data_IF_244978668239
#
_entry.id   IF_244978668239
#
_cell.length_a   1.000
_cell.length_b   1.000
_cell.length_c   1.000
_cell.angle_alpha   90.00
_cell.angle_beta   90.00
_cell.angle_gamma   90.00
#
_symmetry.space_group_name_H-M   'P 1'
#
loop_
_entity.id
_entity.type
_entity.pdbx_description
1 polymer ?
#
# COMPACT_ATOMS: atom_id res chain seq x y z
N UNK A 1 18.58 15.44 -22.49
CA UNK A 1 18.15 14.51 -21.07
C UNK A 1 16.89 13.93 -21.32
N UNK A 2 16.54 12.51 -21.81
CA UNK A 2 15.32 11.76 -21.85
C UNK A 2 14.99 11.84 -20.39
N UNK A 3 13.55 12.19 -20.07
CA UNK A 3 12.83 12.11 -19.17
C UNK A 3 12.53 10.18 -19.22
N UNK A 4 12.76 9.36 -18.16
CA UNK A 4 12.38 8.18 -18.65
C UNK A 4 11.38 7.66 -17.09
N UNK A 5 10.69 6.55 -16.72
CA UNK A 5 9.93 6.26 -16.06
C UNK A 5 11.12 4.92 -15.52
N UNK A 6 11.15 4.84 -14.07
CA UNK A 6 12.05 3.60 -13.71
C UNK A 6 10.98 2.74 -13.33
N UNK A 7 11.70 1.34 -13.85
CA UNK A 7 10.71 0.05 -13.80
C UNK A 7 11.95 -0.71 -13.04
N UNK A 8 10.62 -1.91 -11.79
CA UNK A 8 11.68 -1.72 -10.79
C UNK A 8 11.01 -3.41 -10.99
N UNK A 9 12.13 -4.49 -10.95
CA UNK A 9 11.79 -5.89 -10.42
C UNK A 9 12.21 -6.94 -11.37
N UNK A 10 12.43 -6.62 -12.93
CA UNK A 10 12.93 -6.82 -14.19
C UNK A 10 11.18 -7.66 -14.96
N UNK A 11 11.53 -8.10 -16.07
CA UNK A 11 10.62 -9.26 -17.25
C UNK A 11 11.17 -10.88 -16.82
N UNK A 12 10.23 -11.46 -17.31
CA UNK A 12 10.65 -13.11 -17.38
C UNK A 12 12.25 -13.54 -18.09
N UNK A 13 11.86 -12.17 -19.48
CA UNK A 13 13.29 -12.29 -20.14
C UNK A 13 14.56 -12.25 -19.36
N UNK A 14 14.35 -11.84 -18.25
CA UNK A 14 15.77 -10.73 -17.53
C UNK A 14 16.35 -12.03 -17.04
N UNK A 15 15.80 -13.34 -16.19
CA UNK A 15 16.45 -14.15 -15.80
C UNK A 15 17.00 -14.29 -14.55
N UNK A 16 18.06 -14.52 -14.06
CA UNK A 16 18.96 -14.01 -12.88
C UNK A 16 19.21 -12.77 -12.81
N UNK A 17 19.14 -11.44 -13.73
CA UNK A 17 18.92 -10.04 -13.21
C UNK A 17 17.98 -9.35 -12.98
N UNK A 18 16.94 -10.38 -12.65
CA UNK A 18 15.39 -9.98 -12.23
C UNK A 18 15.31 -9.86 -10.72
N UNK A 19 14.88 -9.10 -9.95
CA UNK A 19 14.92 -9.25 -8.35
C UNK A 19 14.82 -7.66 -8.04
N UNK A 20 14.57 -7.78 -6.63
CA UNK A 20 14.53 -6.74 -6.07
C UNK A 20 15.25 -5.77 -5.60
N UNK A 21 16.29 -5.75 -6.58
CA UNK A 21 17.50 -4.88 -6.67
C UNK A 21 17.48 -4.54 -8.08
N UNK A 22 16.51 -4.73 -8.72
CA UNK A 22 16.55 -4.79 -10.29
C UNK A 22 15.74 -3.56 -10.72
N UNK A 23 16.66 -2.04 -11.27
CA UNK A 23 15.92 -1.23 -11.54
C UNK A 23 16.63 -0.99 -13.09
N UNK A 24 15.31 -0.66 -13.99
CA UNK A 24 15.57 -0.32 -14.98
C UNK A 24 14.81 1.68 -15.37
N UNK A 25 15.90 2.17 -16.25
CA UNK A 25 15.57 3.69 -16.48
C UNK A 25 15.76 3.63 -17.98
N UNK A 26 16.04 2.79 -18.93
CA UNK A 26 16.47 2.87 -19.60
C UNK A 26 15.27 3.41 -20.55
N UNK A 27 13.99 3.23 -20.65
CA UNK A 27 13.06 3.56 -20.99
C UNK A 27 12.26 4.76 -21.02
N UNK A 28 11.85 5.64 -21.89
CA UNK A 28 11.07 7.05 -22.13
C UNK A 28 9.61 6.50 -21.69
N UNK A 29 9.24 7.70 -21.30
CA UNK A 29 7.84 7.37 -20.41
C UNK A 29 6.82 7.17 -21.53
N UNK A 30 6.72 7.38 -22.47
CA UNK A 30 6.00 7.16 -23.79
C UNK A 30 6.57 5.04 -24.80
N UNK A 31 7.20 4.70 -23.97
CA UNK A 31 7.28 3.29 -24.24
C UNK A 31 6.44 2.49 -23.81
N UNK A 32 5.48 2.06 -24.56
CA UNK A 32 4.47 0.97 -24.36
C UNK A 32 5.28 -0.68 -24.61
N UNK A 33 5.14 -1.70 -23.84
CA UNK A 33 5.65 -2.80 -24.09
C UNK A 33 4.57 -4.02 -23.56
N UNK A 34 4.80 -5.28 -23.91
CA UNK A 34 3.59 -6.14 -23.47
C UNK A 34 4.45 -6.23 -21.78
N UNK A 35 5.84 -6.31 -21.61
CA UNK A 35 6.52 -6.88 -20.96
C UNK A 35 6.41 -5.62 -19.67
N UNK A 36 5.78 -4.23 -20.13
CA UNK A 36 5.61 -3.51 -18.75
C UNK A 36 4.45 -3.19 -18.54
N UNK A 37 3.98 -3.45 -17.01
CA UNK A 37 2.86 -3.44 -16.38
C UNK A 37 3.65 -2.49 -14.48
N UNK A 38 2.27 -1.71 -13.87
CA UNK A 38 2.14 -1.22 -13.07
C UNK A 38 1.87 -1.88 -11.88
N UNK A 39 1.76 -2.08 -10.37
CA UNK A 39 1.62 -2.48 -9.50
C UNK A 39 1.06 -1.19 -8.26
N UNK A 40 -0.35 -0.90 -8.32
CA UNK A 40 -0.66 -0.09 -7.05
C UNK A 40 -0.49 -0.74 -5.72
N UNK A 41 0.27 0.52 -5.19
CA UNK A 41 0.67 0.27 -3.68
C UNK A 41 -0.08 1.48 -2.90
N UNK A 42 -0.98 1.18 -2.04
CA UNK A 42 -1.81 1.56 -0.97
C UNK A 42 -1.16 0.97 0.27
N UNK A 43 -0.37 2.34 1.01
CA UNK A 43 -0.02 2.01 2.33
C UNK A 43 -1.45 1.75 3.34
N UNK A 44 -1.48 0.11 3.51
CA UNK A 44 -2.15 -0.05 4.57
C UNK A 44 -1.37 -0.33 5.66
N UNK A 45 -1.74 1.01 6.63
CA UNK A 45 -1.21 1.82 7.81
C UNK A 45 -1.98 0.82 8.64
N UNK A 46 -2.03 -0.55 9.26
CA UNK A 46 -2.39 -1.14 10.71
C UNK A 46 -1.40 -0.52 11.03
N UNK A 47 -1.52 0.18 11.79
CA UNK A 47 -1.04 0.82 13.38
C UNK A 47 -1.20 -1.00 14.22
N UNK A 48 -0.51 -1.58 14.16
CA UNK A 48 -0.66 -2.89 15.34
C UNK A 48 -0.51 -1.72 16.85
N UNK A 49 -1.79 -1.18 17.35
CA UNK A 49 -2.15 -1.42 18.40
C UNK A 49 -1.85 -2.00 19.35
N UNK A 50 -0.61 -2.41 19.73
CA UNK A 50 -0.54 -2.81 20.79
C UNK A 50 -0.61 -2.53 22.20
N UNK A 51 -1.61 -3.63 22.78
CA UNK A 51 -2.46 -3.32 24.01
C UNK A 51 -1.90 -2.91 24.76
N UNK A 52 -2.02 -1.78 25.32
CA UNK A 52 -2.42 -0.88 26.97
C UNK A 52 -3.44 0.17 26.12
N UNK A 53 -4.28 -0.03 26.38
CA UNK A 53 -5.67 0.64 26.54
C UNK A 53 -5.45 1.67 25.16
N UNK A 54 -6.32 1.38 24.11
CA UNK A 54 -6.97 1.78 22.99
C UNK A 54 -8.13 2.70 22.46
N UNK A 55 -8.10 3.69 23.12
CA UNK A 55 -9.46 5.03 23.33
C UNK A 55 -9.44 4.95 21.54
N UNK A 56 -10.13 4.31 20.90
CA UNK A 56 -10.84 4.68 19.60
C UNK A 56 -11.53 6.33 19.71
N UNK A 57 -11.17 6.98 18.87
CA UNK A 57 -11.57 8.24 18.73
C UNK A 57 -12.36 7.85 17.90
N UNK A 58 -13.62 9.24 17.77
CA UNK A 58 -14.66 9.08 16.63
C UNK A 58 -14.16 9.09 15.17
N UNK A 59 -13.52 9.78 15.26
CA UNK A 59 -12.36 9.65 13.49
C UNK A 59 -12.30 7.96 13.39
N UNK A 60 -11.53 7.66 14.44
CA UNK A 60 -10.87 6.35 14.06
C UNK A 60 -12.19 4.96 13.82
N UNK A 61 -13.42 5.55 14.44
CA UNK A 61 -14.66 3.75 14.52
C UNK A 61 -15.37 4.67 12.73
N UNK A 62 -15.27 6.29 12.43
CA UNK A 62 -15.27 6.22 11.00
C UNK A 62 -15.10 5.31 10.01
N UNK A 63 -13.54 5.74 9.94
CA UNK A 63 -12.46 5.09 9.13
C UNK A 63 -12.73 3.48 9.26
N UNK A 64 -13.00 3.38 10.30
CA UNK A 64 -13.19 1.44 10.29
C UNK A 64 -14.65 1.20 9.22
N UNK A 65 -15.29 2.19 9.44
CA UNK A 65 -16.96 2.15 8.80
C UNK A 65 -16.30 2.11 7.30
N UNK A 66 -16.18 3.21 7.05
CA UNK A 66 -15.24 3.32 5.44
C UNK A 66 -14.42 2.22 4.57
N UNK A 67 -13.46 1.61 5.64
CA UNK A 67 -12.96 0.33 5.44
C UNK A 67 -13.68 -0.79 4.96
N UNK A 68 -15.17 -1.25 5.50
CA UNK A 68 -15.77 -2.13 5.49
C UNK A 68 -15.64 -3.15 6.37
N UNK A 69 -15.03 -2.53 7.71
CA UNK A 69 -14.42 -3.62 8.67
C UNK A 69 -15.69 -3.62 9.58
N UNK A 70 -15.74 -5.30 10.18
CA UNK A 70 -16.96 -5.35 10.96
C UNK A 70 -16.45 -4.81 12.73
N UNK A 71 -16.79 -3.61 13.15
CA UNK A 71 -16.89 -3.48 14.20
C UNK A 71 -17.99 -3.94 15.30
N UNK A 72 -17.27 -4.36 16.66
CA UNK A 72 -18.28 -4.83 17.61
C UNK A 72 -17.79 -3.95 18.71
N UNK A 73 -19.08 -2.75 19.14
CA UNK A 73 -19.23 -1.63 20.37
C UNK A 73 -20.08 -2.17 21.47
N UNK A 74 -18.60 -2.13 22.60
CA UNK A 74 -19.76 -2.23 23.96
C UNK A 74 -20.11 -1.28 24.42
N UNK A 75 -21.13 -0.34 24.62
CA UNK A 75 -21.23 0.76 25.13
C UNK A 75 -20.85 0.55 26.32
N UNK A 76 -20.29 1.41 27.63
CA UNK A 76 -20.71 1.69 28.82
C UNK A 76 -21.32 2.75 29.20
N UNK A 77 -22.78 2.67 29.84
CA UNK A 77 -23.38 4.37 30.37
C UNK A 77 -22.35 4.99 31.32
N UNK A 78 -21.72 5.84 31.72
CA UNK A 78 -21.43 5.97 32.72
C UNK A 78 -22.03 7.38 33.06
N UNK A 79 -22.95 7.46 34.46
CA UNK A 79 -23.96 8.52 34.87
C UNK A 79 -22.64 8.93 35.64
N UNK A 80 -22.58 9.86 35.89
CA UNK A 80 -22.02 11.20 37.13
C UNK A 80 -22.28 10.36 38.77
#
# INVERSE_FOLDING_TARGET
MVIGGALFGGNANNGANAGFGYLNANNRSSNSNANIGFRFYRGFNFIRYNCDHHDLTTQGLSALLVAGKKVRIKTVLVSN
#
